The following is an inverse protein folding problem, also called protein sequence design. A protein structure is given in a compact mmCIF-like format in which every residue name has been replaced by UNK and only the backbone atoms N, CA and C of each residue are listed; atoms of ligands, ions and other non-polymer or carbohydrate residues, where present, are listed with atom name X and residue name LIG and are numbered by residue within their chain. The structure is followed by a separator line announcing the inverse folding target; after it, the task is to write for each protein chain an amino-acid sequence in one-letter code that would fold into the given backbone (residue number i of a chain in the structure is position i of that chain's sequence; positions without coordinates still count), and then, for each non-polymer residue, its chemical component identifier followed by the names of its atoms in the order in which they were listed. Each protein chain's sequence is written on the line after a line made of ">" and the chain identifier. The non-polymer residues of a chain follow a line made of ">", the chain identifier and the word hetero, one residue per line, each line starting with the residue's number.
data_IF_545739159506
#
_entry.id   IF_545739159506
#
_cell.length_a   1.000
_cell.length_b   1.000
_cell.length_c   1.000
_cell.angle_alpha   90.00
_cell.angle_beta   90.00
_cell.angle_gamma   90.00
#
_symmetry.space_group_name_H-M   'P 1'
#
loop_
_entity.id
_entity.type
_entity.pdbx_description
1 polymer ?
#
# COMPACT_ATOMS: atom_id res chain seq x y z
N UNK A 1 -2.06 6.73 -29.84
CA UNK A 1 -1.61 5.43 -29.61
C UNK A 1 -0.68 6.66 -28.32
N UNK A 2 -1.55 7.05 -27.44
CA UNK A 2 -0.47 7.28 -26.10
C UNK A 2 -1.79 6.86 -24.92
N UNK A 3 -1.58 5.74 -24.52
CA UNK A 3 -1.95 5.64 -22.76
C UNK A 3 -1.20 5.49 -21.77
N UNK A 4 -0.88 6.82 -21.81
CA UNK A 4 0.43 7.08 -20.73
C UNK A 4 0.10 7.38 -19.35
N UNK A 5 -1.16 6.19 -18.64
CA UNK A 5 -1.79 6.26 -17.18
C UNK A 5 -0.44 6.90 -16.44
N UNK A 6 -1.04 8.38 -16.61
CA UNK A 6 -0.06 9.08 -15.57
C UNK A 6 -1.28 8.99 -14.29
N UNK A 7 -0.98 8.07 -13.56
CA UNK A 7 -1.74 8.41 -12.23
C UNK A 7 -0.99 9.27 -11.64
N UNK A 8 -1.20 10.37 -12.20
CA UNK A 8 -0.87 11.47 -11.12
C UNK A 8 -2.22 11.84 -10.21
N UNK A 9 -1.99 11.34 -9.00
CA UNK A 9 -2.79 11.81 -8.40
C UNK A 9 -3.03 13.34 -8.17
N UNK A 10 -3.85 14.22 -8.88
CA UNK A 10 -4.25 15.35 -9.19
C UNK A 10 -4.90 15.90 -7.67
N UNK A 11 -4.15 16.06 -6.86
CA UNK A 11 -4.25 16.58 -5.36
C UNK A 11 -5.11 17.91 -5.28
N UNK A 12 -6.05 18.69 -5.83
CA UNK A 12 -6.51 19.76 -6.38
C UNK A 12 -6.79 20.36 -4.42
N UNK A 13 -6.59 21.25 -4.35
CA UNK A 13 -6.49 21.91 -3.22
C UNK A 13 -8.13 22.29 -1.91
N UNK A 14 -8.67 20.85 -2.10
CA UNK A 14 -9.93 20.67 -1.22
C UNK A 14 -10.45 19.38 -1.26
N UNK A 15 -10.35 18.19 -1.84
CA UNK A 15 -10.33 16.90 -1.51
C UNK A 15 -9.51 16.13 -0.70
N UNK A 16 -10.40 15.56 0.17
CA UNK A 16 -10.15 14.26 0.90
C UNK A 16 -9.81 13.13 -0.26
N UNK A 17 -8.56 12.30 -0.18
CA UNK A 17 -8.48 11.42 -0.82
C UNK A 17 -7.62 10.22 -0.42
N UNK A 18 -8.37 9.30 -1.03
CA UNK A 18 -8.17 7.65 -0.02
C UNK A 18 -7.40 6.85 -1.45
N UNK A 19 -6.22 6.32 -0.90
CA UNK A 19 -5.70 5.79 -1.93
C UNK A 19 -5.33 4.43 -1.25
N UNK A 20 -5.50 3.44 -2.01
CA UNK A 20 -5.30 2.21 -1.63
C UNK A 20 -4.08 1.35 -2.71
N UNK A 21 -3.07 0.95 -1.98
CA UNK A 21 -1.82 0.43 -2.79
C UNK A 21 -1.63 -0.92 -2.41
N UNK A 22 -1.68 -1.64 -3.49
CA UNK A 22 -1.86 -3.13 -3.78
C UNK A 22 -0.21 -2.99 -3.65
N UNK A 23 0.55 -4.22 -3.09
CA UNK A 23 2.21 -4.78 -3.23
C UNK A 23 2.06 -6.15 -4.13
N UNK A 24 3.05 -6.34 -4.86
CA UNK A 24 3.44 -7.71 -5.48
C UNK A 24 4.45 -8.06 -4.57
N UNK A 25 4.90 -7.98 -3.92
CA UNK A 25 5.72 -8.30 -2.65
C UNK A 25 4.99 -9.40 -2.16
N UNK A 26 3.64 -10.08 -1.91
CA UNK A 26 3.39 -10.82 -1.21
C UNK A 26 2.85 -12.06 -2.05
N UNK A 27 3.24 -13.18 -1.72
CA UNK A 27 2.97 -14.23 -2.51
C UNK A 27 2.40 -15.47 -1.12
N UNK A 28 1.33 -15.67 -1.75
CA UNK A 28 0.34 -16.63 -1.30
C UNK A 28 1.06 -18.42 -1.02
N UNK A 29 1.92 -18.56 -2.02
CA UNK A 29 2.71 -19.80 -2.57
C UNK A 29 4.09 -19.94 -1.33
N UNK A 30 4.64 -18.81 -1.36
CA UNK A 30 6.11 -18.67 -0.59
C UNK A 30 6.00 -17.78 0.78
N UNK A 31 5.14 -17.21 1.10
CA UNK A 31 5.14 -16.31 2.66
C UNK A 31 4.49 -16.68 3.78
N UNK A 32 5.21 -16.77 4.82
CA UNK A 32 4.04 -17.01 5.88
C UNK A 32 3.36 -15.88 5.71
N UNK A 33 1.66 -16.73 5.81
CA UNK A 33 0.24 -16.30 6.27
C UNK A 33 -0.23 -16.85 7.14
N UNK A 34 -1.24 -16.02 8.16
CA UNK A 34 -2.42 -16.54 8.84
C UNK A 34 -3.72 -17.06 8.05
N UNK A 35 -3.99 -18.17 7.73
CA UNK A 35 -4.99 -18.64 6.78
C UNK A 35 -6.38 -18.10 6.61
N UNK A 36 -6.66 -18.01 8.21
CA UNK A 36 -7.41 -17.06 8.90
C UNK A 36 -8.03 -15.44 8.09
N UNK A 37 -6.38 -15.01 7.76
CA UNK A 37 -6.15 -13.60 7.16
C UNK A 37 -6.71 -13.74 5.85
N UNK A 38 -5.95 -14.50 5.16
CA UNK A 38 -6.15 -14.69 3.83
C UNK A 38 -7.35 -14.90 3.06
N UNK A 39 -8.10 -16.04 3.70
CA UNK A 39 -9.53 -16.12 3.73
C UNK A 39 -10.60 -14.85 4.00
N UNK A 40 -10.30 -14.19 5.09
CA UNK A 40 -11.35 -12.96 4.91
C UNK A 40 -10.59 -12.22 3.65
N UNK A 41 -9.27 -11.59 3.37
CA UNK A 41 -9.02 -11.08 2.19
C UNK A 41 -9.53 -11.46 0.88
N UNK A 42 -9.49 -12.67 0.05
CA UNK A 42 -9.98 -13.50 -0.48
C UNK A 42 -11.56 -13.36 -0.58
N UNK A 43 -12.13 -13.40 0.52
CA UNK A 43 -13.59 -13.07 0.50
C UNK A 43 -14.45 -11.72 0.47
N UNK A 44 -13.02 -10.82 0.71
CA UNK A 44 -13.36 -9.40 0.18
C UNK A 44 -12.82 -8.61 -1.29
N UNK A 45 -12.50 -10.31 -2.18
CA UNK A 45 -12.39 -9.58 -3.56
C UNK A 45 -11.26 -9.17 -3.60
N UNK A 46 -9.82 -9.64 -2.77
CA UNK A 46 -8.44 -9.04 -3.16
C UNK A 46 -7.95 -10.38 -3.66
N UNK A 47 -7.42 -9.72 -5.24
CA UNK A 47 -6.87 -10.88 -6.08
C UNK A 47 -5.35 -10.79 -5.78
N UNK A 48 -5.06 -11.75 -5.18
CA UNK A 48 -3.50 -12.19 -4.90
C UNK A 48 -2.61 -12.04 -6.13
N UNK A 49 -3.28 -13.01 -7.10
CA UNK A 49 -2.11 -13.50 -8.00
C UNK A 49 -2.66 -12.06 -9.48
N UNK A 50 -3.69 -11.45 -9.26
CA UNK A 50 -3.03 -9.87 -9.56
C UNK A 50 -2.19 -8.90 -8.96
N UNK A 51 -2.17 -8.94 -7.56
CA UNK A 51 -1.10 -7.81 -6.60
C UNK A 51 0.08 -8.23 -7.52
N UNK A 52 0.16 -9.75 -7.60
CA UNK A 52 1.70 -10.32 -7.71
C UNK A 52 2.33 -9.62 -8.96
N UNK A 53 0.91 -10.04 -10.42
CA UNK A 53 2.09 -9.34 -11.37
C UNK A 53 1.77 -7.68 -11.48
N UNK A 54 0.79 -7.00 -11.24
CA UNK A 54 0.42 -6.08 -11.52
C UNK A 54 0.73 -4.82 -10.42
N UNK A 55 0.98 -5.35 -8.80
CA UNK A 55 1.28 -4.51 -8.04
C UNK A 55 2.15 -3.68 -7.78
N UNK A 56 2.32 -2.70 -7.25
CA UNK A 56 3.63 -2.13 -7.19
C UNK A 56 4.27 -2.51 -5.89
N UNK A 57 6.02 -2.66 -6.39
CA UNK A 57 7.14 -2.74 -5.66
C UNK A 57 7.32 -2.31 -4.27
N UNK A 58 7.03 -2.87 -3.16
CA UNK A 58 7.60 -1.78 -1.68
C UNK A 58 8.72 -1.02 -1.50
N UNK A 59 10.01 -1.68 -2.27
CA UNK A 59 10.74 -0.83 -1.81
C UNK A 59 11.05 0.38 -2.77
N UNK A 60 10.47 0.53 -3.82
CA UNK A 60 10.17 1.75 -4.87
C UNK A 60 8.79 2.46 -4.23
N UNK A 61 8.21 1.85 -3.92
CA UNK A 61 7.13 2.73 -2.81
C UNK A 61 7.72 3.33 -1.56
N UNK A 62 8.40 2.77 -1.15
CA UNK A 62 9.17 3.45 0.13
C UNK A 62 9.71 4.69 -0.61
N UNK A 63 10.85 4.36 -1.07
CA UNK A 63 11.91 5.30 -1.58
C UNK A 63 10.98 6.58 -2.07
N UNK A 64 9.61 6.31 -2.93
CA UNK A 64 8.77 7.35 -3.09
C UNK A 64 8.06 7.96 -2.33
N UNK A 65 7.99 7.09 -1.21
CA UNK A 65 6.71 7.75 0.16
C UNK A 65 8.51 8.47 1.00
N UNK A 66 9.51 8.34 1.00
CA UNK A 66 10.34 8.61 1.34
C UNK A 66 10.48 10.17 1.16
N UNK A 67 10.83 10.68 -0.64
CA UNK A 67 11.02 11.33 -1.31
C UNK A 67 9.45 12.51 -1.09
N UNK A 68 8.39 12.54 -1.14
CA UNK A 68 7.22 12.38 -1.17
C UNK A 68 6.96 14.05 -0.18
N UNK A 69 8.03 13.73 1.26
CA UNK A 69 7.48 14.72 2.16
C UNK A 69 6.34 14.15 3.12
N UNK A 70 5.57 13.28 2.73
CA UNK A 70 4.58 12.59 3.80
C UNK A 70 5.08 12.26 4.62
N UNK A 71 6.36 11.32 4.52
CA UNK A 71 6.96 10.97 5.90
C UNK A 71 8.46 11.50 6.56
N UNK A 72 8.66 11.87 7.80
CA UNK A 72 9.50 12.73 8.53
C UNK A 72 9.41 14.09 8.20
N UNK A 73 7.90 14.42 8.32
CA UNK A 73 7.53 15.46 7.78
C UNK A 73 6.51 16.24 9.43
N UNK A 74 7.32 17.02 10.04
CA UNK A 74 6.32 17.60 11.30
C UNK A 74 4.99 18.10 11.01
N UNK A 75 5.00 18.75 9.94
CA UNK A 75 3.83 18.95 9.81
C UNK A 75 2.61 17.98 9.43
N UNK A 76 2.92 16.87 9.47
CA UNK A 76 1.72 15.59 9.17
C UNK A 76 1.62 15.16 10.51
N UNK A 77 0.61 15.02 10.38
CA UNK A 77 -0.09 13.94 11.40
C UNK A 77 -1.00 12.46 10.92
N UNK A 78 -0.08 11.37 11.49
CA UNK A 78 -0.71 10.37 11.11
C UNK A 78 -1.64 9.43 12.04
N UNK A 79 -2.83 8.98 11.88
CA UNK A 79 -3.97 8.51 12.31
C UNK A 79 -4.10 7.08 12.44
N UNK A 80 -3.53 6.16 13.12
CA UNK A 80 -3.59 4.61 13.04
C UNK A 80 -4.25 4.30 13.71
N UNK A 81 -5.73 3.23 13.20
CA UNK A 81 -6.39 1.87 14.17
C UNK A 81 -5.74 0.51 14.53
N UNK A 82 -5.11 0.10 15.32
CA UNK A 82 -4.58 -0.86 16.13
C UNK A 82 -5.95 -2.03 16.24
N UNK A 83 -5.95 -2.76 15.09
CA UNK A 83 -6.23 -4.51 15.28
C UNK A 83 -4.41 -5.06 15.53
N UNK A 84 -4.29 -5.20 16.55
CA UNK A 84 -3.05 -5.80 17.26
C UNK A 84 -2.52 -6.66 16.04
N UNK A 85 -1.25 -5.35 15.66
CA UNK A 85 -0.05 -5.81 15.83
C UNK A 85 0.43 -4.53 15.37
N UNK A 86 1.36 -3.93 16.72
CA UNK A 86 1.80 -2.41 16.94
C UNK A 86 3.02 -2.12 16.03
N UNK A 87 4.21 -2.87 15.06
CA UNK A 87 5.57 -2.06 15.58
C UNK A 87 6.19 -2.88 14.62
N UNK A 88 5.92 -3.91 13.34
CA UNK A 88 6.63 -4.53 12.33
C UNK A 88 6.96 -3.73 11.03
N UNK A 89 5.86 -3.12 10.33
CA UNK A 89 6.35 -2.15 9.42
C UNK A 89 6.50 -0.85 9.42
N UNK A 90 7.82 -0.24 8.58
CA UNK A 90 8.39 0.78 8.99
C UNK A 90 9.03 1.57 10.30
N UNK A 91 10.01 0.47 10.54
CA UNK A 91 11.78 1.29 11.09
C UNK A 91 12.62 0.55 10.87
N UNK A 92 13.65 1.34 9.25
CA UNK A 92 14.59 1.89 9.03
C UNK A 92 14.60 2.38 7.79
#
# INVERSE_FOLDING_TARGET
>A
MTDTVNNVLDLGTDKTSICQFNFSDFDTTHDAYAPDSIELLRRHEIDFEKNLSDGVDLANFAELMMGSGLVCNDLVSWVTFHSVYPWAVVQM
#
